data_IF_805126477009
#
_entry.id   IF_805126477009
#
_cell.length_a   1.000
_cell.length_b   1.000
_cell.length_c   1.000
_cell.angle_alpha   90.00
_cell.angle_beta   90.00
_cell.angle_gamma   90.00
#
_symmetry.space_group_name_H-M   'P 1'
#
loop_
_entity.id
_entity.type
_entity.pdbx_description
1 polymer ?
#
# COMPACT_ATOMS: atom_id res chain seq x y z
N UNK A 1 -31.40 12.84 -14.44
CA UNK A 1 -30.50 13.27 -13.46
C UNK A 1 -29.34 12.01 -13.07
N UNK A 2 -30.20 11.06 -12.40
CA UNK A 2 -29.63 9.87 -12.01
C UNK A 2 -28.76 9.34 -13.17
N UNK A 3 -29.55 9.20 -14.56
CA UNK A 3 -28.88 8.45 -15.22
C UNK A 3 -27.18 8.92 -15.67
N UNK A 4 -27.02 10.34 -15.65
CA UNK A 4 -25.97 10.92 -16.37
C UNK A 4 -24.96 11.24 -14.94
N UNK A 5 -25.66 10.70 -13.83
CA UNK A 5 -24.36 10.43 -12.79
C UNK A 5 -24.05 8.96 -12.88
N UNK A 6 -24.66 7.85 -13.37
CA UNK A 6 -24.13 6.70 -13.88
C UNK A 6 -22.96 6.58 -14.77
N UNK A 7 -23.84 7.60 -15.85
CA UNK A 7 -22.59 7.15 -17.51
C UNK A 7 -21.25 7.69 -16.84
N UNK A 8 -21.29 8.60 -15.91
CA UNK A 8 -19.82 9.48 -15.67
C UNK A 8 -18.94 8.44 -14.85
N UNK A 9 -20.07 7.73 -13.84
CA UNK A 9 -19.60 6.74 -12.76
C UNK A 9 -18.53 5.75 -13.64
N UNK A 10 -19.43 5.76 -14.83
CA UNK A 10 -18.99 4.04 -15.82
C UNK A 10 -17.82 4.07 -16.45
N UNK A 11 -17.72 5.57 -17.16
CA UNK A 11 -16.98 6.29 -17.78
C UNK A 11 -15.12 6.71 -17.00
N UNK A 12 -15.49 6.86 -15.76
CA UNK A 12 -14.40 7.06 -15.04
C UNK A 12 -13.67 6.17 -14.43
N UNK A 13 -14.31 4.78 -14.28
CA UNK A 13 -13.90 3.74 -13.98
C UNK A 13 -13.13 2.89 -15.10
N UNK A 14 -13.64 2.88 -16.45
CA UNK A 14 -13.59 2.34 -17.91
C UNK A 14 -12.71 3.13 -17.91
N UNK A 15 -11.97 4.35 -17.81
CA UNK A 15 -10.83 5.14 -18.14
C UNK A 15 -9.82 5.11 -17.17
N UNK A 16 -9.92 4.82 -15.90
CA UNK A 16 -8.82 4.75 -15.02
C UNK A 16 -8.07 3.42 -15.27
N UNK A 17 -9.46 2.45 -15.65
CA UNK A 17 -8.91 0.80 -16.03
C UNK A 17 -8.14 0.69 -17.59
N UNK A 18 -8.06 1.59 -17.88
CA UNK A 18 -7.59 1.66 -19.51
C UNK A 18 -6.28 2.37 -19.53
N UNK A 19 -6.19 3.46 -18.29
CA UNK A 19 -4.87 4.00 -18.19
C UNK A 19 -3.90 3.00 -17.01
N UNK A 20 -4.37 2.35 -16.56
CA UNK A 20 -3.64 1.80 -15.45
C UNK A 20 -2.84 0.61 -16.18
N UNK A 21 -3.10 0.28 -17.62
CA UNK A 21 -2.22 -0.96 -18.07
C UNK A 21 -1.26 -0.46 -19.15
N UNK A 22 -1.21 0.68 -19.63
CA UNK A 22 -0.57 1.54 -20.22
C UNK A 22 1.51 1.67 -20.37
N UNK A 23 1.73 1.78 -18.80
CA UNK A 23 2.97 2.25 -18.35
C UNK A 23 3.49 1.43 -17.62
N UNK A 24 3.20 0.23 -17.45
CA UNK A 24 3.82 -1.28 -16.76
C UNK A 24 4.38 -1.92 -18.00
N UNK A 25 4.92 -1.87 -18.20
CA UNK A 25 6.21 -2.75 -19.07
C UNK A 25 6.34 -3.99 -18.01
N UNK A 26 5.80 -4.73 -18.02
CA UNK A 26 5.92 -6.14 -17.28
C UNK A 26 6.18 -7.36 -18.66
N UNK A 27 7.92 -6.83 -19.07
CA UNK A 27 8.01 -7.68 -20.43
C UNK A 27 9.04 -7.95 -19.74
N UNK A 28 9.84 -8.10 -18.86
CA UNK A 28 11.21 -8.47 -18.07
C UNK A 28 11.19 -8.98 -17.17
N UNK A 29 9.73 -9.90 -16.37
CA UNK A 29 10.00 -10.34 -15.13
C UNK A 29 9.12 -11.97 -15.52
N UNK A 30 10.38 -12.81 -16.54
CA UNK A 30 9.31 -14.12 -16.29
C UNK A 30 9.51 -14.57 -15.63
N UNK A 31 7.66 -14.45 -14.89
CA UNK A 31 6.91 -15.11 -14.12
C UNK A 31 7.38 -16.67 -14.18
N UNK A 32 8.46 -17.14 -13.02
CA UNK A 32 8.34 -18.55 -12.68
C UNK A 32 8.73 -18.32 -11.32
N UNK A 33 8.39 -17.47 -10.43
CA UNK A 33 7.94 -17.43 -9.15
C UNK A 33 7.12 -18.77 -8.30
N UNK A 34 8.06 -20.12 -8.63
CA UNK A 34 7.65 -21.53 -8.61
C UNK A 34 7.33 -21.10 -6.99
N UNK A 35 6.11 -20.86 -6.42
CA UNK A 35 5.33 -21.20 -5.12
C UNK A 35 5.72 -22.55 -4.74
N UNK A 36 6.53 -23.22 -4.67
CA UNK A 36 7.01 -24.76 -4.08
C UNK A 36 7.74 -24.06 -2.75
N UNK A 37 7.00 -23.44 -1.78
CA UNK A 37 6.57 -23.51 -0.64
C UNK A 37 7.83 -24.53 0.03
N UNK A 38 8.59 -24.20 -0.40
CA UNK A 38 9.44 -24.54 1.30
C UNK A 38 8.36 -23.68 2.24
N UNK A 39 7.52 -24.27 3.51
CA UNK A 39 6.72 -23.24 4.07
C UNK A 39 8.19 -22.40 5.32
N UNK A 40 9.13 -23.09 5.60
CA UNK A 40 9.95 -22.57 5.87
C UNK A 40 11.05 -21.10 5.25
N UNK A 41 10.75 -21.52 3.83
CA UNK A 41 11.61 -19.92 3.26
C UNK A 41 11.08 -18.87 2.77
N UNK A 42 9.89 -19.04 2.47
CA UNK A 42 8.81 -17.84 2.28
C UNK A 42 8.42 -17.41 3.69
N UNK A 43 8.47 -18.17 4.34
CA UNK A 43 8.22 -17.65 5.99
C UNK A 43 9.17 -16.99 6.51
N UNK A 44 10.61 -17.27 6.41
CA UNK A 44 11.97 -16.16 6.74
C UNK A 44 11.20 -15.49 5.54
N UNK A 45 11.66 -15.15 4.50
CA UNK A 45 11.33 -14.04 3.84
C UNK A 45 10.81 -12.95 4.50
N UNK A 46 9.44 -13.14 4.63
CA UNK A 46 8.41 -12.42 5.63
C UNK A 46 9.12 -11.65 6.50
N UNK A 47 9.41 -12.79 7.27
CA UNK A 47 10.11 -12.21 8.66
C UNK A 47 11.07 -11.12 8.10
N UNK A 48 12.34 -11.76 7.50
CA UNK A 48 13.34 -10.64 6.86
C UNK A 48 12.89 -9.34 6.63
N UNK A 49 11.84 -9.52 5.52
CA UNK A 49 11.07 -8.12 5.06
C UNK A 49 10.28 -7.38 5.95
N UNK A 50 9.93 -8.29 6.98
CA UNK A 50 9.04 -7.11 7.94
C UNK A 50 10.30 -6.54 9.09
N UNK A 51 11.51 -7.75 9.36
CA UNK A 51 12.28 -6.84 10.24
C UNK A 51 12.94 -5.71 9.37
N UNK A 52 13.37 -5.67 8.16
CA UNK A 52 13.99 -4.69 7.60
C UNK A 52 12.88 -3.33 7.11
N UNK A 53 11.54 -3.23 7.27
CA UNK A 53 10.65 -2.27 7.52
C UNK A 53 11.01 -1.34 8.54
N UNK A 54 10.75 -2.42 9.70
CA UNK A 54 10.59 -2.00 11.10
C UNK A 54 11.95 -1.22 11.46
N UNK A 55 13.18 -1.70 11.05
CA UNK A 55 14.29 -0.91 11.06
C UNK A 55 14.10 0.35 10.20
N UNK A 56 13.55 0.47 8.89
CA UNK A 56 13.53 1.43 8.25
C UNK A 56 12.57 2.45 9.03
N UNK A 57 10.68 2.47 9.26
CA UNK A 57 9.99 2.81 10.10
C UNK A 57 10.61 3.95 11.35
N UNK A 58 11.92 3.39 11.91
CA UNK A 58 12.59 4.35 12.87
C UNK A 58 13.58 5.33 12.60
N UNK A 59 13.46 5.55 10.87
CA UNK A 59 13.57 6.83 10.36
C UNK A 59 13.33 8.30 10.01
N UNK A 60 13.80 9.10 10.39
CA UNK A 60 12.96 10.05 10.02
C UNK A 60 12.54 10.71 8.80
N UNK A 61 13.51 9.98 7.98
CA UNK A 61 13.25 10.31 6.55
C UNK A 61 12.12 9.84 5.58
N UNK A 62 11.36 8.40 6.68
CA UNK A 62 10.05 7.95 6.39
C UNK A 62 8.88 8.87 6.62
N UNK A 63 9.31 9.40 7.73
CA UNK A 63 7.88 10.29 8.54
C UNK A 63 7.54 11.73 7.34
N UNK A 64 9.30 12.51 6.81
CA UNK A 64 8.58 13.18 5.76
C UNK A 64 7.92 12.73 4.27
N UNK A 65 8.40 11.53 4.64
CA UNK A 65 7.75 10.65 2.95
C UNK A 65 6.26 10.41 3.21
N UNK A 66 6.03 10.08 4.02
CA UNK A 66 4.67 9.46 4.65
C UNK A 66 3.66 11.32 4.44
N UNK A 67 4.36 11.96 5.11
CA UNK A 67 3.64 13.35 4.93
C UNK A 67 3.45 13.99 3.58
N UNK A 68 4.41 13.52 2.50
CA UNK A 68 4.25 14.19 1.34
C UNK A 68 3.54 13.04 0.59
N UNK A 69 3.13 11.86 1.35
CA UNK A 69 1.82 10.77 0.44
C UNK A 69 1.24 11.76 0.62
N UNK A 70 0.77 11.53 2.24
CA UNK A 70 -0.57 12.04 2.65
C UNK A 70 -1.15 13.75 1.69
N UNK A 71 -0.14 14.62 1.80
CA UNK A 71 -0.23 16.09 1.39
C UNK A 71 -0.95 15.53 -0.62
N UNK A 72 -0.29 14.27 -0.94
CA UNK A 72 -0.47 14.21 -2.51
C UNK A 72 -1.78 13.69 -2.62
N UNK A 73 -1.87 12.74 -1.58
CA UNK A 73 -3.47 11.87 -1.79
C UNK A 73 -4.90 12.43 -1.80
N UNK A 74 -4.42 13.83 -0.63
CA UNK A 74 -5.67 14.28 0.09
C UNK A 74 -5.67 16.08 -1.00
N UNK A 75 -4.60 16.33 -1.61
CA UNK A 75 -5.04 17.49 -2.89
C UNK A 75 -5.72 17.53 -3.88
N UNK A 76 -6.69 16.31 -3.96
CA UNK A 76 -7.78 16.35 -5.04
C UNK A 76 -9.09 16.55 -4.46
N UNK A 77 -9.53 16.63 -2.85
CA UNK A 77 -10.31 16.75 -1.89
C UNK A 77 -10.59 17.80 -1.85
N UNK A 78 -10.01 18.89 -2.47
CA UNK A 78 -10.78 20.72 -1.99
C UNK A 78 -11.35 21.00 -0.79
N UNK A 79 -12.45 20.49 -1.05
CA UNK A 79 -13.40 20.98 0.54
C UNK A 79 -13.16 19.70 1.47
N UNK A 80 -12.64 18.85 1.71
CA UNK A 80 -12.82 17.95 2.48
C UNK A 80 -11.19 17.83 2.78
N UNK A 81 -9.80 18.41 2.43
CA UNK A 81 -8.76 17.87 2.56
C UNK A 81 -8.34 17.77 3.81
N UNK A 82 -8.45 18.90 4.59
CA UNK A 82 -7.90 18.68 6.37
C UNK A 82 -8.49 17.56 6.83
N UNK A 83 -9.88 17.10 6.19
CA UNK A 83 -10.26 16.04 6.71
C UNK A 83 -9.56 14.32 6.30
N UNK A 84 -9.78 14.60 5.33
CA UNK A 84 -8.39 13.65 4.64
C UNK A 84 -6.97 13.27 5.11
N UNK A 85 -6.51 14.50 5.28
CA UNK A 85 -5.15 14.86 5.71
C UNK A 85 -4.98 13.86 7.37
N UNK A 86 -6.02 14.06 8.12
CA UNK A 86 -6.78 14.45 9.74
C UNK A 86 -6.49 12.47 9.48
N UNK A 87 -7.38 11.91 8.33
CA UNK A 87 -7.82 10.28 8.72
C UNK A 87 -6.38 9.65 8.37
N UNK A 88 -6.01 9.95 7.10
CA UNK A 88 -4.84 9.27 6.32
C UNK A 88 -3.34 9.43 7.56
N UNK A 89 -3.49 10.32 8.05
CA UNK A 89 -2.35 10.90 9.41
C UNK A 89 -2.63 9.55 10.52
N UNK A 90 -3.79 9.76 11.16
CA UNK A 90 -4.18 8.25 12.18
C UNK A 90 -3.95 7.26 11.38
N UNK A 91 -4.61 6.84 10.31
CA UNK A 91 -4.87 5.23 9.81
C UNK A 91 -3.18 4.94 9.70
N UNK A 92 -2.25 6.10 9.14
CA UNK A 92 -0.84 5.28 8.45
C UNK A 92 0.15 5.23 10.02
N UNK A 93 -0.18 6.32 11.33
CA UNK A 93 0.15 6.47 12.08
C UNK A 93 -0.08 5.06 13.14
N UNK A 94 -1.56 4.81 13.34
CA UNK A 94 -1.66 3.39 13.87
C UNK A 94 -1.34 2.46 13.38
N UNK A 95 -0.96 1.98 11.92
CA UNK A 95 -0.56 0.88 10.69
C UNK A 95 1.41 0.93 11.73
N UNK A 96 1.96 1.80 11.25
CA UNK A 96 3.58 1.89 11.77
C UNK A 96 3.38 1.41 13.35
N UNK A 97 2.55 1.77 14.26
CA UNK A 97 2.41 1.55 15.60
C UNK A 97 2.48 -0.11 15.87
N UNK A 98 1.51 -0.61 14.59
CA UNK A 98 1.11 -1.54 14.97
C UNK A 98 2.38 -2.79 14.33
N UNK A 99 2.76 -2.28 12.73
CA UNK A 99 4.23 -2.69 12.75
C UNK A 99 5.20 -2.90 13.59
N UNK A 100 5.68 -1.82 14.62
CA UNK A 100 6.47 -1.26 15.24
C UNK A 100 6.69 -2.12 16.52
N UNK A 101 5.39 -2.23 17.04
CA UNK A 101 4.81 -3.07 18.48
C UNK A 101 4.79 -4.68 17.97
N UNK A 102 4.37 -5.11 16.90
CA UNK A 102 4.10 -6.70 16.91
C UNK A 102 5.97 -7.32 16.37
N UNK A 103 5.89 -7.99 16.69
CA UNK A 103 7.12 -9.15 16.39
C UNK A 103 6.38 -9.72 14.82
N UNK A 104 7.78 -9.74 13.95
CA UNK A 104 7.89 -9.94 12.77
C UNK A 104 7.21 -11.33 12.02
N UNK A 105 7.78 -12.60 13.06
CA UNK A 105 6.41 -13.08 13.19
C UNK A 105 5.35 -13.51 13.36
N UNK A 106 5.09 -12.64 14.32
CA UNK A 106 3.37 -12.75 14.43
C UNK A 106 3.17 -12.21 13.27
N UNK A 107 3.32 -10.96 12.86
CA UNK A 107 2.76 -10.33 11.45
C UNK A 107 2.73 -11.15 10.35
N UNK A 108 3.75 -12.13 10.13
CA UNK A 108 3.79 -12.91 8.86
C UNK A 108 2.72 -13.64 8.85
N UNK A 109 2.39 -14.43 10.10
CA UNK A 109 1.20 -15.32 10.54
C UNK A 109 -0.29 -15.01 10.23
N UNK A 110 -0.32 -13.58 9.68
CA UNK A 110 -1.59 -13.45 9.42
C UNK A 110 -1.56 -13.06 7.86
N UNK A 111 -0.41 -13.86 7.07
CA UNK A 111 -0.37 -14.26 5.92
C UNK A 111 -0.47 -15.20 5.38
N UNK A 112 -0.29 -15.32 4.19
CA UNK A 112 -0.08 -16.96 3.41
C UNK A 112 1.27 -17.27 3.50
N UNK A 113 2.12 -16.62 3.65
CA UNK A 113 3.65 -16.33 3.66
C UNK A 113 4.55 -16.96 5.13
N UNK A 114 3.56 -17.03 5.71
CA UNK A 114 3.82 -17.96 7.29
C UNK A 114 2.06 -18.35 8.04
#
# INVERSE_FOLDING_TARGET
MKYFIYVIITMIIGVTLSYTVKDVDMSNIEESVNYQSNDNSTCSMCIQYITKWQTYLNSTSVDEQIEKYIKSTCAFYLFFRHQCEKMMERCLNKTIHIIEQTNATTLCKFTPFC
#
